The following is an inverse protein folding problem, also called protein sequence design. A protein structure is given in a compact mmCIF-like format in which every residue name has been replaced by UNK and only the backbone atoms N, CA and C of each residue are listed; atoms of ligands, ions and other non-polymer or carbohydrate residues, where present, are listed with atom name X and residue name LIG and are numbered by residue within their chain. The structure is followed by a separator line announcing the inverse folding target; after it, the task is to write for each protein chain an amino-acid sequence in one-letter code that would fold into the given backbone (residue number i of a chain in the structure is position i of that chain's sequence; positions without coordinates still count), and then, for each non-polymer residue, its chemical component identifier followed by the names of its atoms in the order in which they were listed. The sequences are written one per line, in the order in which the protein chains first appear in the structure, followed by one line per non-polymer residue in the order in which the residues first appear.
data_IF_773744620941
#
_entry.id   IF_773744620941
#
_cell.length_a   1.000
_cell.length_b   1.000
_cell.length_c   1.000
_cell.angle_alpha   90.00
_cell.angle_beta   90.00
_cell.angle_gamma   90.00
#
_symmetry.space_group_name_H-M   'P 1'
#
loop_
_entity.id
_entity.type
_entity.pdbx_description
1 polymer ?
#
# COMPACT_ATOMS: atom_id res chain seq x y z
N UNK A 1 68.19 18.50 34.17
CA UNK A 1 67.41 17.50 34.63
C UNK A 1 66.07 18.37 33.80
N UNK A 2 65.65 17.44 32.56
CA UNK A 2 64.44 17.42 32.27
C UNK A 2 63.17 17.10 32.44
N UNK A 3 62.27 16.82 33.35
CA UNK A 3 60.93 16.03 33.59
C UNK A 3 60.38 16.16 32.60
N UNK A 4 60.25 14.91 32.01
CA UNK A 4 59.14 14.76 30.63
C UNK A 4 57.81 14.70 31.48
N UNK A 5 56.99 15.28 31.45
CA UNK A 5 55.18 14.55 31.57
C UNK A 5 54.78 14.04 30.69
N UNK A 6 53.87 12.87 31.09
CA UNK A 6 53.01 12.25 29.99
C UNK A 6 52.16 12.40 29.92
N UNK A 7 51.84 13.27 28.66
CA UNK A 7 50.49 13.37 27.98
C UNK A 7 49.93 12.26 28.13
N UNK A 8 48.96 11.74 29.03
CA UNK A 8 47.93 10.71 28.68
C UNK A 8 46.56 11.56 27.70
N UNK A 9 46.81 10.82 26.81
CA UNK A 9 45.58 11.13 25.84
C UNK A 9 44.39 10.24 26.14
N UNK A 10 43.36 10.66 26.70
CA UNK A 10 41.88 9.63 27.18
C UNK A 10 41.40 9.66 25.58
N UNK A 11 41.48 8.66 24.90
CA UNK A 11 40.58 8.17 23.74
C UNK A 11 39.03 7.99 24.70
N UNK A 12 38.20 8.92 24.56
CA UNK A 12 36.54 8.90 24.71
C UNK A 12 36.30 7.80 23.58
N UNK A 13 36.01 6.89 23.20
CA UNK A 13 35.20 5.88 22.53
C UNK A 13 34.08 6.26 22.68
N UNK A 14 33.59 7.00 22.65
CA UNK A 14 31.91 7.21 22.35
C UNK A 14 31.31 6.50 21.64
N UNK A 15 30.70 5.13 21.83
CA UNK A 15 30.16 4.23 21.24
C UNK A 15 28.84 5.20 20.63
N UNK A 16 28.81 5.17 19.34
CA UNK A 16 27.84 5.82 18.55
C UNK A 16 27.43 4.19 18.45
N UNK A 17 26.28 3.60 19.50
CA UNK A 17 24.99 3.07 19.50
C UNK A 17 24.53 3.37 18.32
N UNK A 18 24.00 2.44 17.10
CA UNK A 18 23.08 3.10 15.85
C UNK A 18 21.92 2.95 16.46
N UNK A 19 20.86 3.51 17.06
CA UNK A 19 19.81 3.96 18.08
C UNK A 19 18.72 3.33 16.29
N UNK A 20 18.02 2.39 17.09
CA UNK A 20 16.96 1.08 16.26
C UNK A 20 15.81 2.69 15.95
N UNK A 21 15.20 2.30 15.48
CA UNK A 21 13.91 2.94 14.60
C UNK A 21 12.88 2.60 15.66
N UNK A 22 13.24 1.45 16.23
CA UNK A 22 12.45 0.97 18.03
C UNK A 22 12.23 2.36 19.01
N UNK A 23 14.23 2.16 19.02
CA UNK A 23 13.92 3.00 19.94
C UNK A 23 13.57 4.48 19.71
N UNK A 24 14.02 5.14 18.56
CA UNK A 24 13.35 6.05 18.58
C UNK A 24 11.66 6.07 18.62
N UNK A 25 11.25 5.19 18.53
CA UNK A 25 9.50 5.17 18.41
C UNK A 25 9.40 5.68 19.86
N UNK A 26 10.09 4.41 20.82
CA UNK A 26 9.85 4.33 21.99
C UNK A 26 10.43 5.78 23.02
N UNK A 27 11.64 6.54 21.99
CA UNK A 27 11.46 7.80 23.12
C UNK A 27 10.91 9.18 22.50
N UNK A 28 10.03 9.14 21.57
CA UNK A 28 9.47 10.13 20.69
C UNK A 28 8.10 9.75 21.29
N UNK A 29 7.77 8.78 21.36
CA UNK A 29 6.66 8.18 21.53
C UNK A 29 5.69 8.53 20.72
N UNK A 30 5.90 8.46 19.18
CA UNK A 30 5.50 8.57 17.80
C UNK A 30 5.87 7.08 17.37
N UNK A 31 4.85 6.82 16.35
CA UNK A 31 5.13 5.94 15.51
C UNK A 31 4.72 6.48 14.24
N UNK A 32 5.60 6.77 12.56
CA UNK A 32 5.23 7.84 11.62
C UNK A 32 4.81 6.24 11.05
N UNK A 33 3.55 6.22 10.54
CA UNK A 33 3.20 4.89 9.25
C UNK A 33 2.73 5.54 8.41
N UNK A 34 3.61 4.77 6.76
CA UNK A 34 3.32 5.11 5.76
C UNK A 34 1.55 4.82 5.11
N UNK A 35 0.93 4.77 4.47
CA UNK A 35 -0.26 4.23 4.11
C UNK A 35 -0.55 5.52 2.95
N UNK A 36 -1.43 4.71 1.78
CA UNK A 36 -2.17 5.14 0.63
C UNK A 36 -3.40 6.30 0.89
N UNK A 37 -4.00 5.34 2.16
CA UNK A 37 -5.66 6.09 2.43
C UNK A 37 -6.48 6.27 1.07
N UNK A 38 -6.44 5.16 -0.24
CA UNK A 38 -7.32 4.93 -1.03
C UNK A 38 -7.75 3.20 -1.43
N UNK A 39 -7.49 2.69 -0.51
CA UNK A 39 -7.44 0.89 -0.16
C UNK A 39 -8.38 0.31 0.61
N UNK A 40 -9.92 0.49 0.57
CA UNK A 40 -10.73 -0.22 1.64
C UNK A 40 -11.09 -1.49 1.25
N UNK A 41 -11.17 -2.71 2.26
CA UNK A 41 -11.36 -1.82 3.30
C UNK A 41 -10.12 -1.87 4.76
N UNK A 42 -8.93 -2.02 3.83
CA UNK A 42 -7.16 -1.73 4.55
C UNK A 42 -7.39 -0.41 5.11
N UNK A 43 -7.29 0.83 4.38
CA UNK A 43 -6.78 1.87 3.99
C UNK A 43 -7.47 2.87 3.54
N UNK A 44 -8.12 4.26 4.35
CA UNK A 44 -9.15 5.00 3.51
C UNK A 44 -8.47 6.68 4.03
N UNK A 45 -8.68 7.51 3.83
CA UNK A 45 -8.27 8.99 3.68
C UNK A 45 -9.92 9.23 3.45
N UNK A 46 -10.20 9.51 4.71
CA UNK A 46 -11.72 10.60 5.10
C UNK A 46 -11.48 12.19 4.27
N UNK A 47 -12.40 12.51 4.34
CA UNK A 47 -13.05 14.01 3.96
C UNK A 47 -12.02 14.99 5.00
N UNK A 48 -13.00 14.71 6.43
CA UNK A 48 -12.04 15.02 7.75
C UNK A 48 -10.38 15.33 7.71
N UNK A 49 -9.63 14.20 6.91
CA UNK A 49 -8.46 14.39 7.41
C UNK A 49 -8.22 13.03 7.97
N UNK A 50 -8.86 12.61 8.68
CA UNK A 50 -8.84 11.36 9.45
C UNK A 50 -9.07 10.12 8.47
N UNK A 51 -7.90 9.04 8.71
CA UNK A 51 -7.93 7.43 8.43
C UNK A 51 -9.04 6.30 9.15
N UNK A 52 -9.58 5.49 8.27
CA UNK A 52 -10.37 4.42 8.92
C UNK A 52 -10.13 3.13 7.92
N UNK A 53 -9.98 2.02 8.50
CA UNK A 53 -9.54 0.47 7.66
C UNK A 53 -8.94 -0.25 8.94
N UNK A 54 -9.30 -1.37 8.79
CA UNK A 54 -8.71 -2.61 9.21
C UNK A 54 -7.18 -2.11 9.28
N UNK A 55 -6.23 -2.20 8.67
CA UNK A 55 -4.83 -1.51 8.90
C UNK A 55 -4.61 -0.44 9.80
N UNK A 56 -5.08 0.74 9.79
CA UNK A 56 -5.30 1.82 10.41
C UNK A 56 -5.67 1.42 11.84
N UNK A 57 -7.15 0.37 11.64
CA UNK A 57 -7.08 0.26 13.56
C UNK A 57 -6.05 -0.80 14.03
N UNK A 58 -5.45 -1.75 13.51
CA UNK A 58 -3.87 -1.96 13.63
C UNK A 58 -3.01 -1.22 14.28
N UNK A 59 -2.91 -0.36 13.27
CA UNK A 59 -1.64 0.31 13.59
C UNK A 59 -1.42 1.55 14.43
N UNK A 60 -2.97 1.61 14.83
CA UNK A 60 -3.29 2.23 16.46
C UNK A 60 -3.33 1.56 17.77
N UNK A 61 -3.58 0.04 17.53
CA UNK A 61 -3.39 -0.68 18.18
C UNK A 61 -1.75 -0.88 18.48
N UNK A 62 -1.04 -1.36 17.75
CA UNK A 62 0.36 -1.21 17.73
C UNK A 62 0.74 0.10 18.57
N UNK A 63 0.69 1.07 18.21
CA UNK A 63 1.33 2.22 18.83
C UNK A 63 0.93 2.54 20.08
N UNK A 64 -0.64 1.93 20.61
CA UNK A 64 -1.09 1.93 21.58
C UNK A 64 -0.09 0.72 22.76
N UNK A 65 0.84 -0.20 22.16
CA UNK A 65 1.35 -1.04 22.80
C UNK A 65 2.36 -0.76 23.12
N UNK A 66 3.36 0.45 22.03
CA UNK A 66 4.51 0.87 22.48
C UNK A 66 4.48 2.30 23.07
N UNK A 67 3.25 2.37 24.05
CA UNK A 67 2.92 3.64 24.73
C UNK A 67 3.33 4.84 23.56
N UNK A 68 3.08 4.52 22.04
CA UNK A 68 3.30 5.87 21.24
C UNK A 68 1.58 6.06 20.75
N UNK A 69 1.51 7.60 20.02
CA UNK A 69 0.75 7.93 19.17
C UNK A 69 1.04 7.65 17.71
N UNK A 70 0.11 7.29 16.83
CA UNK A 70 0.05 6.91 15.58
C UNK A 70 0.46 8.76 14.55
N UNK A 71 1.41 8.97 13.93
CA UNK A 71 1.76 10.08 12.72
C UNK A 71 1.50 8.93 11.54
N UNK A 72 0.51 9.63 10.77
CA UNK A 72 -0.05 9.62 9.61
C UNK A 72 1.27 10.18 8.65
N UNK A 73 1.66 9.29 7.74
CA UNK A 73 2.35 9.94 6.55
C UNK A 73 2.12 9.00 5.15
N UNK A 74 1.07 10.23 4.73
CA UNK A 74 0.39 10.18 3.26
C UNK A 74 1.24 9.94 1.90
N UNK A 75 1.23 8.40 1.10
CA UNK A 75 1.77 8.26 0.36
C UNK A 75 1.37 8.02 -0.77
N UNK A 76 1.91 7.54 -1.73
CA UNK A 76 1.09 6.91 -2.73
C UNK A 76 1.09 5.08 -3.58
N UNK A 77 1.14 4.50 -4.23
CA UNK A 77 1.18 3.05 -4.52
C UNK A 77 2.64 3.24 -5.33
N UNK A 78 2.72 4.13 -6.27
CA UNK A 78 3.72 4.43 -7.13
C UNK A 78 5.41 5.10 -6.10
N UNK A 79 5.14 5.87 -4.88
CA UNK A 79 5.96 6.00 -3.91
C UNK A 79 6.27 5.45 -2.83
N UNK A 80 5.13 4.63 -2.27
CA UNK A 80 5.25 3.82 -1.10
C UNK A 80 6.48 3.05 -0.59
N UNK A 81 7.58 2.61 -1.56
CA UNK A 81 8.46 1.97 -1.22
C UNK A 81 9.76 2.69 -0.82
N UNK A 82 9.73 3.45 -2.08
CA UNK A 82 10.68 4.47 -2.09
C UNK A 82 10.79 5.61 -0.82
N UNK A 83 9.58 6.31 -0.02
CA UNK A 83 9.27 6.85 1.19
C UNK A 83 9.20 5.66 2.09
N UNK A 84 9.38 4.32 2.04
CA UNK A 84 9.51 3.65 3.50
C UNK A 84 10.75 3.71 3.28
N UNK A 85 11.67 3.23 2.09
CA UNK A 85 13.40 2.94 2.35
C UNK A 85 14.56 4.53 2.02
N UNK A 86 13.20 5.12 2.14
CA UNK A 86 13.78 6.90 1.91
C UNK A 86 13.83 7.08 3.54
N UNK A 87 13.25 6.26 4.37
CA UNK A 87 12.90 6.78 6.32
C UNK A 87 11.90 7.71 6.59
N UNK A 88 10.89 7.71 5.52
CA UNK A 88 9.99 8.85 5.80
C UNK A 88 8.69 8.05 6.55
N UNK A 89 8.95 6.99 7.08
CA UNK A 89 7.84 6.66 8.17
C UNK A 89 8.65 5.01 8.73
N UNK A 90 8.52 5.29 10.03
CA UNK A 90 8.84 3.59 10.67
C UNK A 90 8.48 2.90 10.05
N UNK A 91 7.26 2.57 9.75
CA UNK A 91 6.16 1.48 9.35
C UNK A 91 5.40 1.82 8.15
N UNK A 92 4.65 0.86 7.14
CA UNK A 92 3.86 0.83 6.11
C UNK A 92 2.90 -0.18 6.57
N UNK A 93 1.96 0.57 6.24
CA UNK A 93 0.35 -0.31 6.35
C UNK A 93 -0.74 0.34 5.59
N UNK A 94 -1.67 -0.81 5.06
CA UNK A 94 -2.95 -0.27 4.67
C UNK A 94 -2.86 -1.58 3.37
N UNK A 95 -3.14 -2.63 3.55
CA UNK A 95 -3.37 -3.61 2.48
C UNK A 95 -2.24 -4.02 1.56
N UNK A 96 -0.95 -3.92 2.25
CA UNK A 96 0.40 -4.31 1.24
C UNK A 96 0.44 -5.17 0.93
N UNK A 97 0.64 -5.51 -0.28
CA UNK A 97 0.84 -6.85 -0.92
C UNK A 97 2.27 -7.23 -0.37
N UNK A 98 2.93 -8.46 -0.58
CA UNK A 98 3.95 -9.25 0.09
C UNK A 98 4.18 -9.22 -1.56
N UNK A 99 5.59 -8.82 -2.51
CA UNK A 99 5.93 -9.22 -3.46
C UNK A 99 7.17 -9.33 -3.54
N UNK A 100 8.01 -9.93 -4.14
CA UNK A 100 9.80 -10.09 -4.38
C UNK A 100 10.16 -9.16 -4.76
N UNK A 101 9.98 -8.06 -5.35
CA UNK A 101 10.11 -7.07 -5.77
C UNK A 101 10.57 -6.24 -4.38
N UNK A 102 9.59 -6.02 -3.66
CA UNK A 102 9.52 -5.13 -2.55
C UNK A 102 10.23 -5.83 -1.38
N UNK A 103 10.27 -7.30 -1.05
CA UNK A 103 11.35 -7.86 -0.30
C UNK A 103 12.48 -8.08 -0.47
N UNK A 104 12.95 -7.65 -1.81
CA UNK A 104 14.04 -7.14 -1.80
C UNK A 104 14.58 -5.48 -0.97
N UNK A 105 13.87 -5.01 -0.61
CA UNK A 105 14.20 -3.48 -0.08
C UNK A 105 13.70 -3.48 1.16
N UNK A 106 12.70 -4.42 1.62
CA UNK A 106 12.41 -4.36 2.93
C UNK A 106 11.78 -5.30 3.31
N UNK A 107 11.54 -5.74 4.67
CA UNK A 107 11.41 -6.43 5.58
C UNK A 107 9.78 -6.40 5.84
N UNK A 108 8.76 -7.51 5.78
CA UNK A 108 7.60 -7.97 6.09
C UNK A 108 7.56 -8.49 7.55
N UNK A 109 6.30 -8.14 7.94
CA UNK A 109 5.89 -9.17 9.49
C UNK A 109 5.29 -10.60 8.87
N UNK A 110 4.90 -11.42 9.58
CA UNK A 110 3.96 -12.03 9.01
C UNK A 110 2.81 -11.61 8.47
N UNK A 111 2.05 -12.00 7.01
CA UNK A 111 1.24 -11.63 6.26
C UNK A 111 0.04 -12.46 7.28
N UNK A 112 -0.42 -11.27 7.31
CA UNK A 112 -2.35 -11.31 7.70
C UNK A 112 -3.33 -11.90 7.01
N UNK A 113 -3.17 -12.05 5.44
CA UNK A 113 -3.94 -12.91 4.47
C UNK A 113 -3.50 -12.88 3.59
N UNK A 114 -4.29 -14.13 2.72
CA UNK A 114 -3.48 -14.52 1.30
C UNK A 114 -5.00 -13.31 0.58
N UNK A 115 -4.92 -13.22 -0.46
CA UNK A 115 -5.64 -12.66 -1.74
C UNK A 115 -5.54 -12.88 -3.10
N UNK A 116 -6.37 -12.96 -4.27
CA UNK A 116 -6.26 -12.74 -5.57
C UNK A 116 -6.78 -11.49 -6.22
N UNK A 117 -6.19 -11.64 -7.31
CA UNK A 117 -6.58 -10.56 -8.41
C UNK A 117 -7.75 -10.82 -9.00
N UNK A 118 -8.85 -10.14 -9.36
CA UNK A 118 -10.14 -10.56 -9.57
C UNK A 118 -10.49 -9.16 -10.58
N UNK A 119 -11.48 -9.73 -11.71
CA UNK A 119 -12.09 -8.48 -12.42
C UNK A 119 -13.42 -7.82 -11.66
N UNK A 120 -13.12 -6.52 -11.40
CA UNK A 120 -14.44 -6.02 -10.91
C UNK A 120 -14.87 -5.06 -12.19
N UNK A 121 -16.19 -5.52 -12.99
CA UNK A 121 -16.83 -4.92 -13.57
C UNK A 121 -18.01 -4.20 -13.16
N UNK A 122 -19.25 -3.68 -14.44
CA UNK A 122 -20.48 -3.54 -14.39
C UNK A 122 -20.95 -4.69 -14.59
N UNK A 123 -22.18 -5.58 -13.61
CA UNK A 123 -22.73 -6.04 -13.36
C UNK A 123 -23.50 -7.00 -14.72
N UNK A 124 -24.02 -6.07 -15.19
CA UNK A 124 -24.36 -6.31 -16.80
C UNK A 124 -23.00 -7.17 -18.15
N UNK A 125 -22.42 -6.95 -17.57
CA UNK A 125 -20.72 -7.79 -18.40
C UNK A 125 -20.38 -8.35 -17.77
N UNK A 126 -20.47 -9.20 -16.62
CA UNK A 126 -20.38 -10.46 -16.15
C UNK A 126 -19.62 -11.71 -16.78
N UNK A 127 -20.38 -11.56 -17.87
CA UNK A 127 -20.23 -12.55 -18.44
C UNK A 127 -19.16 -12.31 -19.68
N UNK A 128 -19.00 -11.46 -20.18
CA UNK A 128 -18.12 -10.66 -20.93
C UNK A 128 -16.25 -10.68 -20.93
N UNK A 129 -16.43 -10.85 -19.10
CA UNK A 129 -15.22 -10.83 -18.68
C UNK A 129 -14.79 -11.27 -17.58
N UNK A 130 -15.02 -13.19 -17.52
CA UNK A 130 -15.00 -13.76 -17.23
C UNK A 130 -13.49 -14.76 -16.83
N UNK A 131 -12.44 -14.56 -17.51
CA UNK A 131 -11.07 -15.24 -18.02
C UNK A 131 -10.49 -13.75 -18.07
N UNK A 132 -8.81 -14.16 -18.59
CA UNK A 132 -7.88 -13.88 -19.21
C UNK A 132 -7.89 -13.58 -20.33
N UNK A 133 -8.56 -14.42 -21.26
CA UNK A 133 -8.53 -14.37 -22.80
C UNK A 133 -9.85 -13.31 -22.79
N UNK A 134 -10.55 -13.24 -22.16
CA UNK A 134 -12.02 -12.11 -22.63
C UNK A 134 -11.53 -11.17 -22.08
N UNK A 135 -10.31 -10.55 -21.06
CA UNK A 135 -9.87 -9.48 -21.29
C UNK A 135 -9.00 -9.00 -21.64
N UNK A 136 -8.05 -9.84 -22.23
CA UNK A 136 -7.06 -9.33 -22.66
C UNK A 136 -7.27 -9.55 -24.46
N UNK A 137 -7.58 -8.45 -24.70
CA UNK A 137 -8.29 -8.02 -26.23
C UNK A 137 -8.16 -6.44 -26.16
N UNK A 138 -7.52 -5.68 -27.79
CA UNK A 138 -7.46 -4.45 -27.79
C UNK A 138 -8.26 -3.46 -27.50
N UNK A 139 -10.04 -4.06 -27.57
CA UNK A 139 -11.60 -3.45 -27.16
C UNK A 139 -12.07 -3.49 -26.21
N UNK A 140 -10.90 -3.95 -24.88
CA UNK A 140 -11.30 -3.73 -23.47
C UNK A 140 -10.47 -2.91 -22.93
N UNK A 141 -10.82 -1.98 -21.95
CA UNK A 141 -10.25 -0.68 -21.81
C UNK A 141 -10.17 -1.24 -20.20
N UNK A 142 -9.00 -0.96 -19.70
CA UNK A 142 -8.48 -1.46 -18.21
C UNK A 142 -8.43 0.06 -17.59
N UNK A 143 -8.56 0.06 -16.26
CA UNK A 143 -8.33 1.48 -15.43
C UNK A 143 -8.10 1.34 -14.40
N UNK A 144 -6.37 1.19 -14.16
CA UNK A 144 -5.87 1.23 -13.01
C UNK A 144 -5.13 1.39 -11.91
N UNK A 145 -4.96 1.58 -10.95
CA UNK A 145 -3.83 2.69 -10.24
C UNK A 145 -2.50 2.31 -10.62
N UNK A 146 -1.95 3.90 -10.33
CA UNK A 146 -0.33 4.02 -11.14
C UNK A 146 0.32 3.40 -9.75
N UNK A 147 1.28 2.28 -9.90
CA UNK A 147 2.42 1.98 -9.30
C UNK A 147 2.13 0.62 -8.68
N UNK A 148 1.11 -0.04 -8.73
CA UNK A 148 0.86 -1.11 -7.78
C UNK A 148 0.91 -2.40 -8.04
N UNK A 149 0.30 -3.16 -7.89
CA UNK A 149 0.53 -4.43 -8.13
C UNK A 149 -0.68 -4.86 -8.93
N UNK A 150 -1.59 -4.12 -9.24
CA UNK A 150 -2.86 -4.60 -10.26
C UNK A 150 -2.42 -3.82 -11.70
N UNK A 151 -1.47 -2.35 -11.43
CA UNK A 151 -0.19 -2.13 -13.16
C UNK A 151 0.19 -3.47 -13.09
N UNK A 152 0.94 -3.80 -11.89
CA UNK A 152 2.01 -4.82 -12.21
C UNK A 152 1.34 -6.56 -12.83
N UNK A 153 0.54 -6.45 -12.40
CA UNK A 153 -0.53 -7.61 -12.98
C UNK A 153 -1.08 -7.36 -14.52
N UNK A 154 -1.72 -6.29 -14.98
CA UNK A 154 -2.42 -6.14 -16.41
C UNK A 154 -1.16 -5.70 -17.06
N UNK A 155 0.37 -5.42 -16.66
CA UNK A 155 1.28 -5.48 -18.28
C UNK A 155 1.69 -7.30 -17.84
N UNK A 156 1.64 -8.11 -17.35
CA UNK A 156 2.07 -9.66 -17.34
C UNK A 156 1.02 -10.29 -17.64
N UNK A 157 0.05 -10.54 -17.70
CA UNK A 157 -1.25 -11.19 -17.72
C UNK A 157 -2.39 -10.39 -19.30
N UNK A 158 -2.36 -8.88 -19.25
CA UNK A 158 -3.26 -8.39 -19.92
C UNK A 158 -2.35 -7.63 -21.09
N UNK A 159 -1.64 -7.95 -21.81
CA UNK A 159 -0.63 -7.08 -22.36
C UNK A 159 -1.10 -6.41 -24.02
N UNK A 160 -2.82 -7.43 -24.08
CA UNK A 160 -3.38 -7.08 -25.34
C UNK A 160 -4.35 -5.95 -24.93
N UNK A 161 -4.62 -5.57 -23.56
CA UNK A 161 -5.80 -4.96 -23.32
C UNK A 161 -5.63 -3.51 -23.43
N UNK A 162 -6.00 -2.37 -23.24
CA UNK A 162 -6.22 -1.14 -23.26
C UNK A 162 -6.08 -0.68 -21.97
N UNK A 163 -5.04 -0.39 -21.24
CA UNK A 163 -4.55 0.05 -19.95
C UNK A 163 -4.56 1.51 -20.62
N UNK A 164 -4.88 2.05 -19.31
CA UNK A 164 -5.46 3.70 -18.78
C UNK A 164 -4.91 3.60 -17.46
N UNK A 165 -4.00 4.44 -16.69
CA UNK A 165 -3.48 4.34 -15.13
C UNK A 165 -3.84 6.00 -14.66
N UNK A 166 -4.59 6.13 -13.60
CA UNK A 166 -4.85 6.89 -12.91
C UNK A 166 -4.26 7.06 -11.42
N UNK A 167 -3.89 8.25 -10.90
CA UNK A 167 -3.76 8.53 -9.63
C UNK A 167 -4.67 8.89 -8.70
N UNK A 168 -5.92 8.50 -9.05
CA UNK A 168 -7.08 8.90 -8.37
C UNK A 168 -7.64 7.29 -7.88
N UNK A 169 -7.56 6.58 -7.45
CA UNK A 169 -7.83 4.90 -7.29
C UNK A 169 -9.36 5.33 -7.10
N UNK A 170 -9.92 5.91 -6.23
CA UNK A 170 -11.09 5.81 -5.98
C UNK A 170 -12.51 6.68 -6.44
N UNK A 171 -11.81 7.29 -7.74
CA UNK A 171 -12.40 7.37 -9.31
C UNK A 171 -12.72 6.22 -10.21
N UNK A 172 -12.10 5.64 -9.88
CA UNK A 172 -12.22 4.48 -10.81
C UNK A 172 -13.49 3.62 -10.75
N UNK A 173 -13.98 3.33 -9.60
CA UNK A 173 -15.20 2.73 -9.35
C UNK A 173 -16.67 3.52 -10.25
N UNK A 174 -16.60 4.85 -9.65
CA UNK A 174 -17.61 5.91 -10.76
C UNK A 174 -17.31 4.99 -12.40
N UNK A 175 -16.19 5.56 -12.55
CA UNK A 175 -15.50 5.63 -14.00
C UNK A 175 -15.83 4.12 -14.65
N UNK A 176 -15.89 3.04 -13.82
CA UNK A 176 -16.86 1.76 -14.45
C UNK A 176 -17.96 2.00 -14.29
N UNK A 177 -18.80 2.23 -13.52
CA UNK A 177 -20.31 3.12 -13.89
C UNK A 177 -20.23 3.81 -14.89
N UNK A 178 -19.92 4.92 -15.01
CA UNK A 178 -20.02 5.85 -15.99
C UNK A 178 -19.37 5.15 -17.70
N UNK A 179 -19.28 3.96 -17.48
CA UNK A 179 -18.63 3.39 -18.77
C UNK A 179 -17.41 4.04 -19.40
N UNK A 180 -16.76 4.46 -18.76
CA UNK A 180 -15.78 5.46 -18.74
C UNK A 180 -14.66 4.27 -18.86
N UNK A 181 -14.33 3.26 -18.39
CA UNK A 181 -13.76 1.84 -18.67
C UNK A 181 -14.67 0.34 -18.60
N UNK A 182 -14.13 -0.12 -18.92
CA UNK A 182 -14.98 -2.05 -18.43
C UNK A 182 -14.64 -2.44 -17.57
N UNK A 183 -13.15 -2.88 -17.12
CA UNK A 183 -12.68 -3.79 -15.85
C UNK A 183 -11.96 -2.94 -15.47
N UNK A 184 -11.54 -3.01 -13.86
CA UNK A 184 -10.27 -3.13 -13.19
C UNK A 184 -10.26 -4.46 -12.02
N UNK A 185 -8.92 -5.06 -12.84
CA UNK A 185 -8.15 -5.98 -11.98
C UNK A 185 -8.07 -5.54 -10.19
N UNK A 186 -8.49 -5.97 -9.70
CA UNK A 186 -7.94 -6.07 -8.33
C UNK A 186 -8.01 -6.71 -7.35
N UNK A 187 -8.18 -6.84 -6.05
CA UNK A 187 -7.78 -8.08 -4.69
C UNK A 187 -9.32 -8.42 -4.84
N UNK A 188 -9.78 -9.76 -4.76
CA UNK A 188 -11.03 -10.06 -4.27
C UNK A 188 -11.52 -9.61 -2.77
N UNK A 189 -10.85 -8.89 -2.27
CA UNK A 189 -11.35 -8.69 -0.78
C UNK A 189 -11.86 -6.86 -1.07
N UNK A 190 -11.10 -5.93 -2.01
CA UNK A 190 -11.62 -4.79 -2.54
C UNK A 190 -12.49 -5.14 -3.71
N UNK A 191 -12.74 -5.30 -4.33
CA UNK A 191 -13.67 -5.69 -5.21
C UNK A 191 -15.21 -6.36 -4.81
N UNK A 192 -15.02 -7.50 -3.72
CA UNK A 192 -16.03 -7.71 -2.57
C UNK A 192 -16.94 -6.49 -1.82
N UNK A 193 -15.86 -5.63 -1.38
CA UNK A 193 -16.32 -4.21 -0.55
C UNK A 193 -16.73 -3.33 -1.61
N UNK A 194 -15.85 -2.96 -2.43
CA UNK A 194 -16.58 -2.11 -3.43
C UNK A 194 -17.72 -2.33 -4.28
N UNK A 195 -18.70 -3.52 -4.26
CA UNK A 195 -19.72 -4.50 -4.99
C UNK A 195 -20.81 -3.98 -3.94
N UNK A 196 -20.31 -3.92 -2.79
CA UNK A 196 -21.54 -3.57 -2.08
C UNK A 196 -21.98 -2.00 -1.88
N UNK A 197 -20.91 -1.19 -1.93
CA UNK A 197 -21.14 0.67 -2.27
C UNK A 197 -21.43 0.42 -3.36
N UNK A 198 -21.17 -0.33 -4.36
CA UNK A 198 -21.42 0.37 -6.06
C UNK A 198 -22.56 -0.84 -7.01
N UNK A 199 -23.80 -0.69 -6.50
CA UNK A 199 -24.81 -2.16 -6.78
C UNK A 199 -24.81 -2.15 -8.00
N UNK A 200 -23.96 -1.46 -9.20
CA UNK A 200 -24.11 -1.55 -10.33
C UNK A 200 -22.52 -2.36 -11.18
N UNK A 201 -21.66 -2.54 -9.79
CA UNK A 201 -20.44 -3.09 -10.02
C UNK A 201 -20.49 -4.33 -9.65
N UNK A 202 -19.78 -6.11 -9.85
CA UNK A 202 -19.93 -7.23 -9.37
C UNK A 202 -18.46 -7.33 -9.81
N UNK A 203 -17.91 -8.26 -8.53
CA UNK A 203 -16.76 -9.03 -8.60
C UNK A 203 -16.98 -10.36 -9.28
N UNK A 204 -16.06 -10.60 -10.08
CA UNK A 204 -15.77 -11.33 -10.93
C UNK A 204 -15.43 -13.30 -10.57
N UNK A 205 -16.10 -14.44 -10.04
CA UNK A 205 -14.97 -15.14 -9.61
C UNK A 205 -14.06 -15.24 -8.16
N UNK A 206 -14.84 -14.17 -7.43
CA UNK A 206 -14.52 -14.16 -6.05
C UNK A 206 -13.77 -15.27 -5.27
#
# INVERSE_FOLDING_TARGET
MKKLLPLALLLAAGGAGAQSHLDKVLQQKTLEVCTTGDYKPYTFLKEDGGYEGIDIDMAESLAKSLGAKVKWVKTSWKTLTPDFVGGKCDIAMGGISVTLERQKQVFFADKLDTDGKIPLVRCTDVKKYRTLEQINKPSVRLLEPAGGTNEAFVHAYLPKAKLTLTHDNMSIFQQLVDRKADVMITDASEALYQQKRYPKLCAVNP
#
